data_IF_328002274695
#
_entry.id   IF_328002274695
#
_cell.length_a   1.000
_cell.length_b   1.000
_cell.length_c   1.000
_cell.angle_alpha   90.00
_cell.angle_beta   90.00
_cell.angle_gamma   90.00
#
_symmetry.space_group_name_H-M   'P 1'
#
loop_
_entity.id
_entity.type
_entity.pdbx_description
1 polymer ?
#
# COMPACT_ATOMS: atom_id res chain seq x y z
N UNK A 1 -9.50 -12.54 -16.20
CA UNK A 1 -8.27 -13.37 -15.86
C UNK A 1 -7.50 -11.84 -14.63
N UNK A 2 -6.20 -12.52 -13.88
CA UNK A 2 -5.55 -11.50 -13.46
C UNK A 2 -4.36 -10.50 -14.44
N UNK A 3 -4.47 -10.94 -15.29
CA UNK A 3 -4.18 -10.25 -16.24
C UNK A 3 -4.74 -9.31 -17.18
N UNK A 4 -5.96 -9.47 -17.46
CA UNK A 4 -6.82 -8.50 -17.75
C UNK A 4 -6.97 -6.99 -17.23
N UNK A 5 -7.06 -7.23 -15.51
CA UNK A 5 -6.88 -6.08 -14.70
C UNK A 5 -5.82 -5.02 -14.76
N UNK A 6 -4.86 -5.75 -14.76
CA UNK A 6 -3.37 -4.85 -15.23
C UNK A 6 -3.73 -4.20 -16.71
N UNK A 7 -4.27 -4.48 -17.39
CA UNK A 7 -4.48 -3.97 -18.84
C UNK A 7 -5.68 -2.71 -18.86
N UNK A 8 -6.71 -2.64 -17.94
CA UNK A 8 -8.00 -1.93 -18.26
C UNK A 8 -7.31 -0.54 -18.30
N UNK A 9 -7.84 0.45 -19.16
CA UNK A 9 -7.33 2.08 -19.00
C UNK A 9 -8.69 2.49 -19.18
N UNK A 10 -8.94 2.49 -17.98
CA UNK A 10 -10.15 3.47 -16.99
C UNK A 10 -9.66 4.82 -17.08
N UNK A 11 -9.86 6.03 -18.17
CA UNK A 11 -9.56 7.39 -17.21
C UNK A 11 -10.41 7.91 -16.74
N UNK A 12 -9.75 7.96 -15.48
CA UNK A 12 -10.06 8.86 -14.32
C UNK A 12 -10.06 10.46 -14.29
N UNK A 13 -10.49 11.28 -13.58
CA UNK A 13 -9.53 12.73 -13.23
C UNK A 13 -8.63 12.79 -12.47
N UNK A 14 -8.70 11.63 -11.50
CA UNK A 14 -7.37 11.19 -10.81
C UNK A 14 -6.78 10.35 -10.98
N UNK A 15 -5.49 10.29 -11.33
CA UNK A 15 -4.21 9.49 -11.66
C UNK A 15 -3.70 8.79 -10.60
N UNK A 16 -3.62 7.25 -10.25
CA UNK A 16 -2.92 6.64 -9.25
C UNK A 16 -2.43 5.70 -9.74
N UNK A 17 -1.14 5.66 -9.70
CA UNK A 17 0.09 4.93 -10.27
C UNK A 17 0.40 3.69 -9.37
N UNK A 18 0.11 2.79 -9.29
CA UNK A 18 1.33 1.42 -8.35
C UNK A 18 2.20 0.98 -8.92
N UNK A 19 3.24 1.02 -8.66
CA UNK A 19 4.27 -0.19 -9.21
C UNK A 19 3.99 -1.23 -9.21
N UNK A 20 4.13 -2.03 -10.12
CA UNK A 20 4.30 -3.35 -10.25
C UNK A 20 5.33 -4.48 -10.24
N UNK A 21 6.06 -4.35 -8.98
CA UNK A 21 7.38 -5.24 -8.91
C UNK A 21 6.65 -6.75 -9.21
N UNK A 22 7.84 -7.45 -9.60
CA UNK A 22 7.79 -9.00 -9.77
C UNK A 22 7.24 -9.95 -8.73
N UNK A 23 7.03 -9.13 -7.73
CA UNK A 23 7.11 -9.92 -6.07
C UNK A 23 5.86 -9.62 -5.82
N UNK A 24 5.49 -8.34 -6.67
CA UNK A 24 3.92 -7.43 -5.53
C UNK A 24 2.96 -8.24 -4.49
N UNK A 25 2.73 -8.40 -3.59
CA UNK A 25 1.53 -8.72 -2.70
C UNK A 25 0.38 -7.73 -2.28
N UNK A 26 -0.54 -8.35 -2.17
CA UNK A 26 -1.54 -7.80 -1.17
C UNK A 26 -2.29 -6.40 -2.31
N UNK A 27 -2.28 -6.91 -3.21
CA UNK A 27 -2.58 -5.70 -4.36
C UNK A 27 -4.15 -5.31 -4.50
N UNK A 28 -4.90 -6.15 -3.34
CA UNK A 28 -5.92 -6.14 -3.29
C UNK A 28 -6.00 -4.88 -1.99
N UNK A 29 -5.41 -4.06 -1.94
CA UNK A 29 -4.93 -2.85 -1.18
C UNK A 29 -5.65 -1.59 -2.29
N UNK A 30 -6.05 -1.82 -3.23
CA UNK A 30 -5.87 -0.63 -4.17
C UNK A 30 -7.29 -0.66 -4.86
N UNK A 31 -7.88 -1.94 -4.48
CA UNK A 31 -9.57 -2.50 -5.28
C UNK A 31 -10.36 -1.73 -4.77
N UNK A 32 -10.47 -0.45 -3.61
CA UNK A 32 -11.38 0.71 -3.11
C UNK A 32 -11.26 1.34 -3.91
N UNK A 33 -10.06 1.93 -4.74
CA UNK A 33 -9.74 3.18 -5.24
C UNK A 33 -10.15 2.44 -6.81
N UNK A 34 -10.19 1.22 -7.32
CA UNK A 34 -10.38 1.08 -8.99
C UNK A 34 -11.91 0.80 -8.65
N UNK A 35 -12.51 0.81 -7.83
CA UNK A 35 -14.45 1.09 -7.76
C UNK A 35 -14.96 2.48 -7.96
N UNK A 36 -13.75 3.79 -7.57
CA UNK A 36 -13.96 4.65 -8.04
C UNK A 36 -14.54 5.29 -9.26
N UNK A 37 -15.27 5.91 -9.65
CA UNK A 37 -15.81 6.25 -11.19
C UNK A 37 -14.17 7.07 -11.75
N UNK A 38 -14.60 8.00 -10.52
CA UNK A 38 -13.46 8.93 -11.34
C UNK A 38 -11.93 9.05 -11.22
N UNK A 39 -11.59 7.59 -10.61
CA UNK A 39 -10.21 7.22 -10.24
C UNK A 39 -9.33 6.95 -11.77
N UNK A 40 -8.24 6.57 -11.82
CA UNK A 40 -7.58 6.10 -12.68
C UNK A 40 -6.74 4.79 -11.92
N UNK A 41 -6.90 3.64 -11.88
CA UNK A 41 -5.68 2.97 -10.78
C UNK A 41 -4.61 2.03 -11.94
N UNK A 42 -3.50 2.64 -12.15
CA UNK A 42 -3.08 2.17 -13.48
C UNK A 42 -1.40 1.00 -12.80
N UNK A 43 -0.79 0.06 -12.94
CA UNK A 43 0.18 -1.03 -12.97
C UNK A 43 0.91 -0.37 -13.87
N UNK A 44 2.24 0.37 -12.99
CA UNK A 44 3.15 0.72 -13.98
C UNK A 44 4.45 -0.25 -14.02
N UNK A 45 5.14 -1.07 -14.82
CA UNK A 45 6.46 -2.13 -14.35
C UNK A 45 7.58 -1.28 -15.12
N UNK A 46 7.68 0.22 -15.60
CA UNK A 46 8.47 1.07 -16.49
C UNK A 46 8.03 2.16 -16.37
N UNK A 47 9.62 3.14 -16.07
CA UNK A 47 9.58 4.68 -16.48
C UNK A 47 8.75 4.95 -17.16
N UNK A 48 8.52 5.12 -18.19
CA UNK A 48 7.46 5.28 -19.31
C UNK A 48 6.14 5.69 -18.90
N UNK A 49 5.58 4.42 -18.15
CA UNK A 49 4.42 4.28 -18.01
C UNK A 49 4.07 4.72 -16.57
N UNK A 50 5.24 5.21 -15.82
CA UNK A 50 4.78 6.11 -14.93
C UNK A 50 4.07 7.42 -14.82
N UNK A 51 4.56 8.23 -15.79
CA UNK A 51 4.54 9.69 -16.71
C UNK A 51 4.35 10.60 -15.30
N UNK A 52 3.17 11.27 -15.01
CA UNK A 52 3.01 12.51 -13.79
C UNK A 52 1.88 12.00 -13.27
N UNK A 53 1.69 10.64 -12.46
CA UNK A 53 -0.06 10.67 -11.45
C UNK A 53 0.02 11.40 -10.26
N UNK A 54 -0.55 11.43 -9.87
CA UNK A 54 -1.39 12.43 -8.84
C UNK A 54 -1.11 11.82 -7.45
N UNK A 55 -0.89 10.29 -7.73
CA UNK A 55 -0.14 9.68 -5.83
C UNK A 55 0.64 8.61 -6.76
N UNK A 56 1.78 8.10 -6.00
CA UNK A 56 2.14 6.77 -6.32
C UNK A 56 2.10 5.92 -5.34
N UNK A 57 1.94 5.14 -5.48
CA UNK A 57 1.97 3.75 -4.20
C UNK A 57 3.25 2.85 -4.79
N UNK A 58 3.79 2.37 -4.05
CA UNK A 58 4.59 1.21 -3.67
C UNK A 58 3.79 0.42 -2.91
N UNK A 59 3.40 -0.89 -3.47
CA UNK A 59 2.75 -2.08 -2.57
C UNK A 59 3.45 -2.55 -1.73
N UNK A 60 2.81 -3.87 -0.74
CA UNK A 60 3.97 -4.53 -0.60
C UNK A 60 4.63 -5.35 -1.41
N UNK A 61 5.37 -6.51 -0.83
CA UNK A 61 6.21 -7.33 -1.34
C UNK A 61 6.89 -8.19 -0.89
N UNK A 62 6.80 -9.73 -1.76
CA UNK A 62 7.52 -10.74 -1.25
C UNK A 62 8.72 -11.20 -0.82
N UNK A 63 9.74 -10.28 -1.50
CA UNK A 63 11.19 -10.28 -1.63
C UNK A 63 11.14 -8.46 -1.91
N UNK A 64 11.20 -7.95 -0.83
CA UNK A 64 11.44 -6.36 -0.65
C UNK A 64 12.72 -6.11 -1.07
N UNK A 65 13.75 -6.49 -0.81
CA UNK A 65 15.07 -6.25 -0.91
C UNK A 65 15.40 -6.62 -3.00
N UNK A 66 14.92 -7.57 -3.07
CA UNK A 66 15.17 -8.11 -5.16
C UNK A 66 13.92 -7.27 -5.58
N UNK A 67 12.74 -6.93 -4.79
CA UNK A 67 12.20 -5.51 -5.89
C UNK A 67 12.81 -4.46 -6.31
N UNK A 68 13.22 -4.02 -4.56
CA UNK A 68 14.18 -2.69 -5.30
C UNK A 68 15.26 -2.96 -5.69
N UNK A 69 15.72 -4.12 -6.24
CA UNK A 69 17.21 -4.13 -6.95
C UNK A 69 16.55 -3.62 -8.61
N UNK A 70 15.32 -4.68 -8.69
CA UNK A 70 14.74 -4.53 -10.03
C UNK A 70 14.29 -3.19 -10.35
N UNK A 71 13.91 -2.17 -9.53
CA UNK A 71 13.40 -0.60 -9.61
C UNK A 71 14.14 0.48 -10.08
N UNK A 72 15.81 -0.06 -9.21
CA UNK A 72 16.86 0.32 -9.68
C UNK A 72 17.90 0.14 -11.03
N UNK A 73 17.54 -1.06 -11.04
CA UNK A 73 17.75 -1.67 -12.72
C UNK A 73 17.07 -0.95 -13.96
N UNK A 74 15.69 -0.93 -13.50
CA UNK A 74 14.67 -0.42 -14.68
C UNK A 74 14.87 1.17 -14.72
N UNK A 75 15.02 1.83 -13.48
CA UNK A 75 14.97 3.39 -13.52
C UNK A 75 14.03 3.67 -12.81
N UNK A 76 13.00 2.45 -12.51
CA UNK A 76 11.61 3.17 -11.62
C UNK A 76 11.76 3.69 -10.10
N UNK A 77 12.67 3.08 -9.58
CA UNK A 77 13.54 3.75 -8.83
C UNK A 77 14.39 5.46 -8.33
N UNK A 78 14.91 5.66 -9.39
CA UNK A 78 15.52 7.23 -9.57
C UNK A 78 14.13 7.78 -9.45
N UNK A 79 13.03 7.91 -11.12
CA UNK A 79 11.62 7.99 -11.47
C UNK A 79 10.95 8.70 -10.15
N UNK A 80 10.68 7.48 -9.19
CA UNK A 80 9.69 7.81 -7.98
C UNK A 80 10.65 8.78 -6.89
N UNK A 81 11.92 8.50 -6.97
CA UNK A 81 12.58 9.85 -6.53
C UNK A 81 12.42 11.40 -7.29
N UNK A 82 12.51 11.10 -8.47
CA UNK A 82 12.83 12.60 -9.11
C UNK A 82 10.79 13.31 -8.66
N UNK A 83 10.35 12.52 -8.32
CA UNK A 83 8.60 12.94 -7.94
C UNK A 83 8.40 13.15 -6.62
N UNK A 84 9.29 12.53 -5.72
CA UNK A 84 9.07 12.74 -4.55
C UNK A 84 9.09 14.85 -4.28
N UNK A 85 8.45 15.07 -3.37
CA UNK A 85 7.93 16.21 -2.90
C UNK A 85 7.48 17.10 -4.01
N UNK A 86 6.88 16.63 -5.37
CA UNK A 86 6.10 16.66 -6.48
C UNK A 86 4.43 16.21 -6.52
N UNK A 87 5.07 14.69 -6.10
CA UNK A 87 3.73 13.78 -6.35
C UNK A 87 3.69 13.27 -4.84
N UNK A 88 2.39 12.86 -4.00
CA UNK A 88 2.43 11.91 -3.11
C UNK A 88 2.85 10.91 -3.23
N UNK A 89 3.41 9.82 -2.18
CA UNK A 89 4.34 8.65 -2.17
C UNK A 89 3.66 7.89 -1.52
N UNK A 90 2.97 6.75 -1.39
CA UNK A 90 2.71 6.13 0.17
C UNK A 90 3.15 4.61 -0.59
N UNK A 91 4.25 4.27 0.58
CA UNK A 91 4.21 3.00 0.90
C UNK A 91 3.95 2.10 1.75
N UNK A 92 2.78 0.69 1.11
CA UNK A 92 2.53 -0.24 1.88
C UNK A 92 3.83 -1.52 2.38
N UNK A 93 4.05 -1.73 3.81
CA UNK A 93 4.81 -2.88 4.10
C UNK A 93 6.33 -3.27 3.19
N UNK A 94 6.14 -4.15 2.52
CA UNK A 94 7.55 -3.79 1.68
C UNK A 94 8.02 -2.20 0.96
N UNK A 95 7.28 -1.85 0.24
CA UNK A 95 7.24 -0.54 -0.02
C UNK A 95 7.26 0.23 0.71
N UNK A 96 6.53 0.66 1.82
CA UNK A 96 7.19 1.47 3.12
C UNK A 96 8.44 1.15 3.20
N UNK A 97 9.31 0.23 3.70
CA UNK A 97 10.34 -0.87 3.57
C UNK A 97 11.52 -0.08 2.77
N UNK A 98 11.14 -0.41 1.34
CA UNK A 98 12.14 0.59 0.14
C UNK A 98 12.31 2.03 0.68
N UNK A 99 10.95 2.98 1.14
CA UNK A 99 11.63 4.33 1.15
C UNK A 99 11.50 4.69 2.21
N UNK A 100 12.67 4.12 2.78
CA UNK A 100 13.81 4.27 4.35
C UNK A 100 15.30 4.56 3.68
N UNK A 101 16.15 4.36 4.23
CA UNK A 101 17.50 4.61 4.52
C UNK A 101 17.99 2.94 4.13
N UNK A 102 17.89 2.07 4.79
CA UNK A 102 18.60 0.62 4.44
C UNK A 102 17.25 -0.39 5.12
N UNK A 103 17.31 -1.50 4.36
CA UNK A 103 17.28 -2.93 4.62
C UNK A 103 18.01 -3.66 5.03
N UNK A 104 18.48 -4.10 5.91
CA UNK A 104 19.47 -5.55 6.35
C UNK A 104 18.51 -6.95 6.69
N UNK A 105 19.65 -7.55 5.93
CA UNK A 105 18.81 -8.96 6.18
C UNK A 105 20.26 -9.92 6.63
N UNK A 106 20.23 -9.98 8.12
CA UNK A 106 21.49 -10.14 9.10
C UNK A 106 20.98 -11.62 8.59
N UNK A 107 20.04 -12.45 8.65
CA UNK A 107 19.74 -13.61 8.61
C UNK A 107 18.97 -14.38 7.16
N UNK A 108 19.86 -13.42 6.37
CA UNK A 108 19.21 -13.89 4.87
C UNK A 108 17.70 -14.68 5.23
N UNK A 109 16.68 -13.88 5.39
CA UNK A 109 15.04 -14.13 5.58
C UNK A 109 15.04 -14.19 3.96
N UNK A 110 15.48 -13.28 3.49
CA UNK A 110 15.16 -12.46 1.77
C UNK A 110 16.51 -12.75 0.66
N UNK A 111 17.16 -11.88 0.53
CA UNK A 111 18.46 -12.24 0.10
C UNK A 111 19.80 -12.03 0.38
N UNK A 112 19.88 -11.84 1.94
CA UNK A 112 21.00 -11.79 2.71
C UNK A 112 21.71 -9.96 2.44
N UNK A 113 22.59 -9.79 3.55
CA UNK A 113 23.28 -8.66 3.70
C UNK A 113 22.35 -7.09 3.60
N UNK A 114 22.91 -6.27 2.79
CA UNK A 114 22.20 -4.57 3.21
C UNK A 114 22.21 -4.38 1.98
N UNK A 115 20.73 -3.34 1.48
CA UNK A 115 20.52 -2.47 0.62
C UNK A 115 20.24 -1.44 0.36
N UNK A 116 20.73 -0.16 0.07
CA UNK A 116 20.01 0.61 0.35
C UNK A 116 18.95 1.33 0.14
N UNK A 117 18.29 2.14 0.72
CA UNK A 117 16.94 2.76 0.45
C UNK A 117 16.62 3.40 -0.46
N UNK A 118 15.30 4.36 -0.44
CA UNK A 118 15.15 5.11 -1.34
C UNK A 118 15.56 6.63 -0.86
N UNK A 119 15.60 6.53 0.97
CA UNK A 119 15.96 7.55 1.35
C UNK A 119 15.35 8.98 1.36
N UNK A 120 13.79 8.05 1.25
CA UNK A 120 12.02 9.35 1.32
C UNK A 120 11.91 8.99 2.32
N UNK A 121 12.15 8.42 3.67
CA UNK A 121 11.47 8.59 5.06
C UNK A 121 12.82 8.06 5.83
N UNK A 122 12.78 8.76 6.96
CA UNK A 122 13.88 8.90 8.14
C UNK A 122 13.95 7.55 8.59
N UNK A 123 13.73 6.08 8.29
CA UNK A 123 13.34 4.87 9.16
C UNK A 123 14.31 3.96 8.13
N UNK A 124 15.08 3.15 8.95
CA UNK A 124 15.66 1.96 8.64
C UNK A 124 14.95 0.33 9.34
N UNK A 125 14.94 -0.83 8.00
CA UNK A 125 14.33 -1.71 8.11
C UNK A 125 15.36 -3.18 8.60
N UNK A 126 15.66 -3.89 9.67
CA UNK A 126 16.02 -4.78 9.90
C UNK A 126 15.19 -6.16 9.76
N UNK A 127 15.55 -7.35 8.79
CA UNK A 127 14.85 -8.04 8.44
C UNK A 127 14.77 -9.30 9.72
N UNK A 128 13.59 -10.12 10.08
CA UNK A 128 13.94 -10.97 11.25
C UNK A 128 13.23 -12.02 10.27
N UNK A 129 13.45 -13.02 11.23
CA UNK A 129 12.74 -14.20 10.81
C UNK A 129 11.55 -15.06 11.37
N UNK A 130 10.79 -14.52 12.36
CA UNK A 130 9.61 -14.39 12.88
C UNK A 130 8.92 -13.19 12.16
N UNK A 131 7.92 -13.76 11.91
CA UNK A 131 6.49 -12.95 10.63
C UNK A 131 5.79 -12.88 11.95
N UNK A 132 5.55 -11.08 12.09
CA UNK A 132 4.36 -10.07 12.56
C UNK A 132 2.91 -10.37 11.31
N UNK A 133 2.24 -10.85 12.51
CA UNK A 133 1.03 -10.65 11.64
C UNK A 133 0.17 -10.55 12.82
N UNK A 134 -0.60 -9.37 13.13
CA UNK A 134 -1.74 -9.36 13.91
C UNK A 134 -2.95 -8.69 12.85
N UNK A 135 -4.58 -8.67 13.45
CA UNK A 135 -5.31 -7.71 13.18
C UNK A 135 -5.35 -7.00 13.95
N UNK A 136 -5.36 -5.00 13.02
CA UNK A 136 -5.48 -4.12 14.12
C UNK A 136 -6.29 -3.22 13.34
N UNK A 137 -7.31 -2.77 14.82
CA UNK A 137 -8.29 -1.72 14.68
C UNK A 137 -7.56 -0.43 14.85
N UNK A 138 -7.82 0.69 14.07
CA UNK A 138 -7.59 2.18 15.48
C UNK A 138 -7.96 3.44 15.03
N UNK A 139 -7.28 4.56 15.33
CA UNK A 139 -7.92 5.63 14.45
C UNK A 139 -6.41 6.21 14.00
N UNK A 140 -6.36 6.65 12.81
CA UNK A 140 -4.93 7.57 12.55
C UNK A 140 -4.73 8.65 12.84
N UNK A 141 -3.46 8.37 13.78
CA UNK A 141 -3.18 9.28 14.88
C UNK A 141 -1.96 10.46 13.70
N UNK A 142 -1.50 11.52 14.25
CA UNK A 142 -0.60 12.30 13.56
C UNK A 142 -0.10 11.97 11.90
N UNK A 143 -1.05 12.05 11.14
CA UNK A 143 -1.00 12.30 9.80
C UNK A 143 -0.50 13.98 9.26
N UNK A 144 0.74 14.05 9.16
CA UNK A 144 1.17 15.49 8.27
C UNK A 144 0.51 15.37 6.68
N UNK A 145 0.99 16.68 6.83
CA UNK A 145 1.05 17.16 4.91
C UNK A 145 -0.41 17.12 4.31
N UNK A 146 -0.08 16.73 3.45
CA UNK A 146 -1.06 16.70 2.16
C UNK A 146 -2.74 16.31 2.94
N UNK A 147 -2.03 15.07 3.59
CA UNK A 147 -3.14 13.89 4.33
C UNK A 147 -3.63 14.39 5.75
N UNK A 148 -3.02 15.51 6.38
CA UNK A 148 -3.16 15.91 7.39
C UNK A 148 -4.66 15.59 8.04
N UNK A 149 -5.59 15.79 6.83
CA UNK A 149 -6.73 15.54 6.68
C UNK A 149 -7.40 13.97 7.73
N UNK A 150 -6.43 13.17 7.22
CA UNK A 150 -7.03 11.97 7.62
C UNK A 150 -7.06 11.64 9.50
N UNK A 151 -6.15 12.54 9.81
CA UNK A 151 -6.28 12.68 11.18
C UNK A 151 -7.42 12.45 12.03
N UNK A 152 -7.36 10.78 13.16
CA UNK A 152 -8.82 10.83 13.65
C UNK A 152 -9.56 9.91 12.76
N UNK A 153 -9.09 9.52 11.77
CA UNK A 153 -10.72 8.85 10.65
C UNK A 153 -10.15 6.89 11.31
N UNK A 154 -10.85 6.61 11.66
CA UNK A 154 -11.23 5.29 11.87
C UNK A 154 -10.74 3.81 11.12
N UNK A 155 -9.96 3.47 11.17
CA UNK A 155 -9.44 2.07 10.49
C UNK A 155 -9.43 0.37 10.72
N UNK A 156 -9.39 -0.44 9.93
CA UNK A 156 -9.24 -1.76 10.12
C UNK A 156 -8.58 -2.48 9.42
N UNK A 157 -7.35 -3.22 9.56
CA UNK A 157 -6.50 -3.27 8.93
C UNK A 157 -5.76 -4.74 8.98
N UNK A 158 -4.70 -5.13 8.88
CA UNK A 158 -3.68 -6.17 9.37
C UNK A 158 -2.27 -5.61 9.19
N UNK A 159 -1.46 -6.09 9.47
CA UNK A 159 -0.33 -6.41 9.26
C UNK A 159 0.52 -7.84 9.21
N UNK A 160 1.62 -8.04 7.98
CA UNK A 160 2.16 -9.11 8.09
C UNK A 160 3.32 -9.12 7.40
N UNK A 161 4.36 -8.57 8.40
CA UNK A 161 5.79 -8.47 7.53
C UNK A 161 6.41 -8.54 8.61
N UNK A 162 8.13 -8.95 7.95
CA UNK A 162 9.26 -10.08 8.34
C UNK A 162 10.23 -8.55 8.47
N UNK A 163 10.71 -7.95 9.64
CA UNK A 163 11.19 -7.16 10.11
C UNK A 163 10.94 -5.91 11.16
N UNK A 164 11.58 -5.44 11.69
CA UNK A 164 11.07 -4.07 12.69
C UNK A 164 11.87 -2.90 11.89
N UNK A 165 11.13 -1.57 11.95
CA UNK A 165 11.13 -0.89 11.44
C UNK A 165 11.36 0.13 12.49
N UNK A 166 12.75 1.05 12.19
CA UNK A 166 13.03 2.41 13.50
C UNK A 166 13.15 3.26 12.82
N UNK A 167 12.54 4.68 13.50
CA UNK A 167 13.37 5.82 13.57
C UNK A 167 14.99 5.81 12.93
N UNK A 168 15.10 6.58 12.10
CA UNK A 168 16.80 7.58 12.77
C UNK A 168 16.89 8.58 12.79
N UNK A 169 17.83 8.63 13.67
CA UNK A 169 17.76 10.24 14.68
C UNK A 169 17.69 10.41 16.02
N UNK A 170 18.53 11.25 16.78
CA UNK A 170 18.44 11.45 17.70
C UNK A 170 17.34 12.30 18.65
N UNK A 171 16.88 11.48 19.49
CA UNK A 171 15.59 12.20 20.20
C UNK A 171 14.20 11.74 19.81
N UNK A 172 14.09 10.25 18.69
CA UNK A 172 12.63 10.63 17.83
C UNK A 172 12.42 11.75 16.86
N UNK A 173 13.65 12.57 16.71
CA UNK A 173 13.33 13.70 16.03
C UNK A 173 13.64 13.02 14.34
N UNK A 174 12.72 13.02 13.65
CA UNK A 174 13.83 12.68 12.78
C UNK A 174 14.45 13.40 11.78
N UNK A 175 15.76 12.46 11.60
CA UNK A 175 17.15 12.47 10.89
C UNK A 175 17.55 12.36 9.59
N UNK A 176 17.94 13.69 8.92
CA UNK A 176 18.25 13.30 7.72
C UNK A 176 19.40 12.39 7.21
N UNK A 177 20.28 11.32 8.25
CA UNK A 177 21.31 11.04 7.95
C UNK A 177 21.17 9.79 9.18
N UNK A 178 21.27 8.65 8.53
CA UNK A 178 21.66 7.38 9.32
C UNK A 178 22.91 7.00 9.37
N UNK A 179 24.03 7.94 9.54
CA UNK A 179 25.36 7.67 8.85
C UNK A 179 26.27 7.11 10.13
N UNK A 180 25.72 6.80 11.40
CA UNK A 180 26.48 6.18 12.55
C UNK A 180 25.29 5.09 13.06
N UNK A 181 26.41 3.75 13.32
CA UNK A 181 25.60 2.55 13.89
C UNK A 181 25.66 2.83 15.59
N UNK A 182 25.41 4.19 16.29
CA UNK A 182 25.30 4.76 17.76
C UNK A 182 23.86 5.08 17.66
N UNK A 183 22.96 5.40 16.39
CA UNK A 183 21.94 6.11 17.00
C UNK A 183 20.70 5.18 17.40
N UNK A 184 19.85 5.56 18.67
CA UNK A 184 19.16 4.71 19.41
C UNK A 184 18.37 4.80 18.13
N UNK A 185 17.85 3.24 18.72
CA UNK A 185 16.66 2.97 17.30
C UNK A 185 15.26 3.62 18.45
N UNK A 186 14.67 4.32 18.02
CA UNK A 186 13.63 4.32 18.51
C UNK A 186 12.14 3.87 17.36
N UNK A 187 11.55 2.83 18.43
CA UNK A 187 10.18 2.20 18.08
C UNK A 187 9.15 3.14 17.50
N UNK A 188 8.66 3.10 16.21
CA UNK A 188 7.91 3.48 15.47
C UNK A 188 6.33 2.90 16.10
N UNK A 189 5.68 4.23 16.43
CA UNK A 189 4.29 3.89 17.00
C UNK A 189 3.36 4.32 16.52
N UNK A 190 3.35 5.59 15.84
CA UNK A 190 2.35 5.58 14.28
C UNK A 190 2.08 4.80 13.28
N UNK A 191 0.70 4.80 12.98
CA UNK A 191 0.15 3.81 12.36
C UNK A 191 0.49 4.09 10.66
N UNK A 192 0.99 5.16 10.34
CA UNK A 192 1.18 5.98 9.07
C UNK A 192 2.43 6.99 9.43
N UNK A 193 4.11 6.56 8.73
CA UNK A 193 4.90 7.10 9.12
C UNK A 193 4.79 8.27 7.84
N UNK A 194 5.69 9.73 7.83
CA UNK A 194 5.50 11.10 6.71
C UNK A 194 6.85 11.18 6.86
N UNK A 195 7.43 11.89 5.80
CA UNK A 195 8.06 12.62 5.48
C UNK A 195 7.97 13.91 6.17
N UNK A 196 9.33 14.85 6.44
CA UNK A 196 9.38 16.16 6.94
C UNK A 196 8.62 17.53 6.14
N UNK A 197 7.96 16.83 5.07
CA UNK A 197 7.55 17.45 3.76
C UNK A 197 6.08 17.45 3.76
N UNK A 198 5.54 16.10 4.63
CA UNK A 198 4.24 15.89 4.01
C UNK A 198 3.79 15.36 3.06
N UNK A 199 4.66 14.53 2.14
CA UNK A 199 4.49 14.20 0.93
C UNK A 199 4.84 12.57 0.59
N UNK A 200 5.48 12.31 1.48
CA UNK A 200 5.91 10.54 1.34
C UNK A 200 5.47 10.03 2.85
N UNK A 201 4.79 9.07 2.42
CA UNK A 201 4.02 8.29 3.59
C UNK A 201 4.37 6.45 3.57
N UNK A 202 4.25 5.74 4.84
CA UNK A 202 4.61 4.54 4.73
C UNK A 202 4.33 4.37 6.03
N UNK A 203 3.25 2.95 5.79
CA UNK A 203 2.41 2.17 6.90
C UNK A 203 2.62 0.69 6.39
N UNK A 204 2.76 0.11 7.34
CA UNK A 204 2.73 -1.59 7.77
C UNK A 204 1.07 -2.18 7.39
N UNK A 205 0.20 -1.38 7.79
CA UNK A 205 -1.18 -2.01 7.27
C UNK A 205 -2.00 -2.17 6.05
N UNK A 206 -2.27 -3.32 5.72
CA UNK A 206 -2.59 -3.99 4.66
C UNK A 206 -4.14 -3.31 5.25
N UNK A 207 -5.21 -3.25 4.13
CA UNK A 207 -6.85 -2.85 4.16
C UNK A 207 -6.78 -1.36 5.06
N UNK A 208 -5.86 -0.59 4.79
CA UNK A 208 -6.12 0.43 5.32
C UNK A 208 -6.80 1.44 4.48
N UNK A 209 -6.66 1.54 3.73
CA UNK A 209 -7.79 1.78 2.41
C UNK A 209 -9.48 1.13 2.39
N UNK A 210 -9.62 0.45 3.31
CA UNK A 210 -11.00 -0.61 2.91
C UNK A 210 -12.16 0.34 3.51
N UNK A 211 -12.26 1.13 3.97
CA UNK A 211 -12.97 2.18 5.02
C UNK A 211 -13.07 3.05 3.48
N UNK A 212 -14.35 3.09 3.01
CA UNK A 212 -14.07 4.06 1.79
C UNK A 212 -13.88 5.84 2.01
N UNK A 213 -13.96 5.85 3.58
CA UNK A 213 -13.99 7.43 4.35
C UNK A 213 -12.62 7.58 4.07
N UNK A 214 -11.26 6.42 3.93
CA UNK A 214 -9.83 7.14 4.39
C UNK A 214 -10.04 7.37 2.72
N UNK A 215 -9.81 6.57 1.93
CA UNK A 215 -9.91 6.23 0.27
C UNK A 215 -10.34 7.23 -0.21
N UNK A 216 -12.03 7.97 0.33
CA UNK A 216 -12.20 8.93 -0.15
C UNK A 216 -11.54 10.24 -0.31
N UNK A 217 -10.92 10.61 0.86
CA UNK A 217 -11.01 11.91 1.73
C UNK A 217 -9.25 11.95 1.07
N UNK A 218 -8.80 10.97 0.83
CA UNK A 218 -7.73 10.58 0.10
C UNK A 218 -7.55 11.49 -1.53
N UNK A 219 -8.43 10.81 -2.12
CA UNK A 219 -9.10 11.25 -3.58
C UNK A 219 -9.40 12.40 -3.87
N UNK A 220 -10.71 13.31 -2.84
CA UNK A 220 -10.99 14.74 -2.76
C UNK A 220 -9.66 15.63 -2.40
N UNK A 221 -8.63 15.14 -1.67
CA UNK A 221 -7.49 16.14 -1.14
C UNK A 221 -6.65 16.20 -2.54
N UNK A 222 -6.37 15.26 -3.26
CA UNK A 222 -5.72 14.78 -4.69
C UNK A 222 -6.57 16.22 -5.56
N UNK A 223 -7.75 15.82 -5.78
CA UNK A 223 -8.83 16.73 -6.92
C UNK A 223 -8.51 18.38 -6.06
N UNK A 224 -9.06 18.68 -4.99
CA UNK A 224 -8.70 20.11 -4.77
C UNK A 224 -7.21 20.75 -4.96
N UNK A 225 -6.36 19.92 -4.73
CA UNK A 225 -4.75 20.16 -5.47
C UNK A 225 -4.70 20.32 -6.52
N UNK A 226 -5.30 19.34 -7.77
CA UNK A 226 -5.47 19.55 -8.96
C UNK A 226 -6.71 20.74 -9.08
N UNK A 227 -7.44 21.29 -8.04
CA UNK A 227 -8.28 22.51 -8.72
C UNK A 227 -9.26 21.69 -9.41
N UNK A 228 -9.65 20.01 -9.03
CA UNK A 228 -10.91 19.88 -10.03
C UNK A 228 -12.51 19.56 -8.68
N UNK A 229 -13.31 19.57 -8.99
CA UNK A 229 -14.73 19.07 -8.35
C UNK A 229 -14.90 17.81 -9.19
N UNK A 230 -14.84 17.28 -8.12
CA UNK A 230 -15.57 15.17 -8.46
C UNK A 230 -17.15 15.17 -7.80
N UNK A 231 -17.89 14.78 -8.62
CA UNK A 231 -19.36 14.36 -8.61
C UNK A 231 -19.71 13.21 -7.62
N UNK A 232 -18.74 12.51 -6.97
CA UNK A 232 -19.33 11.97 -6.09
C UNK A 232 -18.83 12.11 -4.44
N UNK A 233 -19.91 12.31 -3.45
CA UNK A 233 -19.91 12.23 -2.39
C UNK A 233 -19.53 11.40 -1.25
N UNK A 234 -20.16 10.14 -1.13
CA UNK A 234 -20.23 9.06 -0.65
C UNK A 234 -19.43 8.09 -1.04
N UNK A 235 -18.18 7.51 -0.63
CA UNK A 235 -17.37 6.63 -0.40
C UNK A 235 -17.92 5.50 0.15
N UNK A 236 -18.63 3.77 -0.65
CA UNK A 236 -18.74 2.81 -0.30
C UNK A 236 -17.35 2.08 0.57
N UNK A 237 -17.74 1.56 2.06
CA UNK A 237 -16.54 0.84 2.38
C UNK A 237 -16.30 -0.59 1.50
N UNK A 238 -15.23 -1.20 1.09
CA UNK A 238 -14.55 -1.68 0.06
C UNK A 238 -15.15 -3.40 0.58
N UNK A 239 -15.48 -3.49 1.82
CA UNK A 239 -16.05 -4.75 2.79
C UNK A 239 -18.06 -4.77 2.29
N UNK A 240 -18.39 -3.28 1.79
CA UNK A 240 -19.22 -3.40 1.61
C UNK A 240 -19.85 -4.25 0.13
N UNK A 241 -19.08 -3.50 -0.64
CA UNK A 241 -18.98 -3.83 -2.54
C UNK A 241 -18.71 -5.16 -2.43
N UNK A 242 -17.90 -5.66 -1.76
CA UNK A 242 -17.10 -6.97 -1.59
C UNK A 242 -18.28 -8.01 -1.36
N UNK A 243 -18.91 -7.69 -0.43
CA UNK A 243 -20.61 -8.88 0.19
C UNK A 243 -21.82 -8.39 -0.87
N UNK A 244 -21.68 -7.30 -1.99
CA UNK A 244 -22.53 -7.26 -2.96
C UNK A 244 -21.87 -8.12 -4.03
N UNK A 245 -20.35 -7.71 -4.62
CA UNK A 245 -20.40 -9.15 -5.24
C UNK A 245 -20.41 -10.41 -5.28
N UNK A 246 -20.17 -10.72 -3.74
CA UNK A 246 -20.47 -12.16 -3.69
C UNK A 246 -21.79 -12.62 -3.49
N UNK A 247 -22.93 -11.67 -3.23
CA UNK A 247 -24.59 -11.96 -3.43
C UNK A 247 -24.75 -11.93 -4.75
N UNK A 248 -24.00 -11.40 -5.73
CA UNK A 248 -24.40 -11.45 -6.92
C UNK A 248 -23.57 -12.69 -7.84
N UNK A 249 -22.73 -13.43 -7.28
CA UNK A 249 -21.95 -14.12 -7.63
C UNK A 249 -22.62 -15.39 -7.17
N UNK A 250 -22.75 -15.39 -5.94
CA UNK A 250 -23.87 -16.55 -5.74
C UNK A 250 -25.62 -16.45 -5.71
N UNK A 251 -25.74 -15.51 -6.28
CA UNK A 251 -27.31 -15.34 -7.17
C UNK A 251 -27.11 -16.31 -8.61
N UNK A 252 -25.90 -15.74 -9.25
CA UNK A 252 -25.47 -16.26 -10.39
C UNK A 252 -25.51 -18.07 -10.49
N UNK A 253 -24.70 -18.31 -9.55
CA UNK A 253 -24.53 -19.96 -9.08
C UNK A 253 -25.51 -20.43 -8.87
N UNK A 254 -26.77 -19.94 -8.06
CA UNK A 254 -28.39 -20.33 -7.99
C UNK A 254 -28.97 -20.54 -9.48
N UNK A 255 -28.76 -19.50 -10.15
CA UNK A 255 -29.05 -19.71 -11.56
C UNK A 255 -29.02 -20.48 -12.46
N UNK A 256 -27.40 -20.94 -12.16
CA UNK A 256 -27.26 -21.73 -13.37
C UNK A 256 -26.66 -23.05 -12.87
N UNK A 257 -26.38 -23.70 -11.47
CA UNK A 257 -25.91 -24.63 -10.53
C UNK A 257 -27.18 -25.58 -10.40
N UNK A 258 -27.10 -26.76 -9.94
CA UNK A 258 -28.39 -27.84 -9.83
C UNK A 258 -27.81 -27.72 -7.99
N UNK A 259 -27.95 -26.52 -7.21
CA UNK A 259 -27.76 -26.68 -6.16
C UNK A 259 -27.92 -27.43 -5.11
N UNK A 260 -29.17 -28.19 -5.17
CA UNK A 260 -30.00 -29.48 -4.61
C UNK A 260 -28.85 -30.55 -4.70
N UNK A 261 -28.29 -30.78 -6.03
CA UNK A 261 -27.20 -31.48 -6.31
C UNK A 261 -25.75 -31.64 -5.49
N UNK A 262 -25.21 -30.12 -5.26
CA UNK A 262 -24.35 -29.59 -4.58
C UNK A 262 -24.47 -30.40 -3.13
N UNK A 263 -25.40 -29.53 -2.59
CA UNK A 263 -25.71 -29.62 -1.18
C UNK A 263 -25.83 -31.66 -0.90
N UNK A 264 -26.55 -32.10 -1.80
CA UNK A 264 -26.45 -33.50 -1.63
C UNK A 264 -24.98 -34.33 -1.77
N UNK A 265 -24.24 -33.59 -2.52
CA UNK A 265 -22.58 -34.57 -2.65
C UNK A 265 -21.85 -34.46 -1.28
N UNK A 266 -22.34 -32.50 -0.65
CA UNK A 266 -21.82 -32.17 0.51
C UNK A 266 -22.32 -32.93 1.85
N UNK A 267 -23.27 -33.47 1.69
CA UNK A 267 -24.07 -34.34 2.73
C UNK A 267 -23.33 -34.86 2.94
N UNK A 268 -23.77 -35.94 1.86
CA UNK A 268 -22.33 -37.11 1.46
C UNK A 268 -21.08 -37.34 2.46
N UNK A 269 -20.26 -36.10 1.66
CA UNK A 269 -18.77 -36.10 2.20
C UNK A 269 -18.51 -36.39 3.83
N UNK A 270 -19.17 -35.48 4.33
CA UNK A 270 -19.48 -35.31 5.90
C UNK A 270 -19.66 -36.43 6.96
N UNK A 271 -20.22 -37.40 5.97
CA UNK A 271 -20.63 -38.97 6.60
C UNK A 271 -19.57 -40.35 6.76
N UNK A 272 -18.82 -39.34 6.03
CA UNK A 272 -17.19 -40.26 5.68
C UNK A 272 -15.67 -39.58 6.38
#
# INVERSE_FOLDING_TARGET
SLTDRFDAKHVGKIDLAVIHYPRISNFTDFDVFEQMQEVSVRYVTNVRELGTPDLIFLPGSKNTMGDLKWMRQNGLEAAVKRAAGKVPIFGICGGYQMLGYEIADPDSVEEGGRIRGMELLPVRTVLQKEKHRCQIDGKLEAVEGIFAGLTGYEFTGYEIHMGETVYCGEDGKRSTSCADDAMRNIKITETVVSDSTGCVYGSYIHGLFDKGEIAGHMIQTLAREKGIILEGGVWEDYRTIKERQYDQLADTLREYLYMEDIYGMLREAHIS
#
